data_IF_308872066138
#
_entry.id   IF_308872066138
#
_cell.length_a   1.000
_cell.length_b   1.000
_cell.length_c   1.000
_cell.angle_alpha   90.00
_cell.angle_beta   90.00
_cell.angle_gamma   90.00
#
_symmetry.space_group_name_H-M   'P 1'
#
loop_
_entity.id
_entity.type
_entity.pdbx_description
1 polymer ?
#
# COMPACT_ATOMS: atom_id res chain seq x y z
N UNK A 1 42.60 -38.25 16.34
CA UNK A 1 41.98 -37.13 15.12
C UNK A 1 40.42 -36.84 15.36
N UNK A 2 40.50 -35.70 15.98
CA UNK A 2 38.78 -35.03 16.10
C UNK A 2 38.52 -34.17 15.21
N UNK A 3 37.49 -34.38 14.57
CA UNK A 3 37.24 -33.47 13.33
C UNK A 3 35.78 -32.74 13.33
N UNK A 4 36.11 -31.87 13.84
CA UNK A 4 35.17 -30.21 13.86
C UNK A 4 34.28 -30.26 13.15
N UNK A 5 33.19 -30.91 12.71
CA UNK A 5 32.05 -30.25 11.34
C UNK A 5 31.32 -28.90 12.32
N UNK A 6 32.18 -27.48 11.21
CA UNK A 6 31.50 -26.64 11.40
C UNK A 6 30.34 -26.40 10.36
N UNK A 7 28.88 -26.68 10.94
CA UNK A 7 27.91 -26.66 10.10
C UNK A 7 27.57 -24.90 9.87
N UNK A 8 28.05 -23.97 8.98
CA UNK A 8 27.52 -22.59 9.06
C UNK A 8 26.33 -22.75 8.83
N UNK A 9 25.39 -22.25 9.62
CA UNK A 9 23.80 -21.35 8.94
C UNK A 9 24.05 -20.52 8.67
N UNK A 10 24.24 -20.46 7.13
CA UNK A 10 23.85 -19.20 6.36
C UNK A 10 22.17 -18.56 6.56
N UNK A 11 21.74 -17.47 7.59
CA UNK A 11 20.81 -17.19 7.71
C UNK A 11 20.20 -16.02 6.96
N UNK A 12 19.70 -16.43 5.28
CA UNK A 12 19.80 -15.41 5.05
C UNK A 12 18.52 -14.51 5.37
N UNK A 13 18.76 -13.37 6.02
CA UNK A 13 18.39 -12.20 6.48
C UNK A 13 17.51 -11.48 5.24
N UNK A 14 16.19 -12.05 5.31
CA UNK A 14 15.13 -11.57 4.32
C UNK A 14 15.25 -9.94 4.18
N UNK A 15 15.83 -9.04 3.38
CA UNK A 15 15.06 -7.61 3.49
C UNK A 15 13.97 -7.57 3.45
N UNK A 16 13.41 -7.27 4.83
CA UNK A 16 11.90 -6.59 5.07
C UNK A 16 12.28 -5.47 4.24
N UNK A 17 10.77 -5.15 3.59
CA UNK A 17 10.47 -3.63 2.97
C UNK A 17 9.94 -2.79 4.34
N UNK A 18 10.53 -1.64 4.09
CA UNK A 18 10.57 -0.50 4.83
C UNK A 18 8.98 -0.12 4.48
N UNK A 19 8.08 -0.44 5.13
CA UNK A 19 7.10 -0.08 4.85
C UNK A 19 6.72 1.31 5.46
N UNK A 20 5.96 2.73 5.04
CA UNK A 20 5.60 3.50 5.54
C UNK A 20 4.61 3.24 6.93
N UNK A 21 5.26 3.74 8.41
CA UNK A 21 5.32 3.80 9.25
C UNK A 21 4.66 5.18 9.45
N UNK A 22 3.41 5.50 10.03
CA UNK A 22 2.74 6.50 10.19
C UNK A 22 1.97 6.83 11.73
N UNK A 23 1.89 8.29 12.35
CA UNK A 23 0.98 8.41 13.07
C UNK A 23 -0.17 8.15 13.21
N UNK A 24 -1.13 7.79 14.75
CA UNK A 24 -2.36 7.83 14.68
C UNK A 24 -3.21 8.81 13.75
N UNK A 25 -2.65 10.27 14.44
CA UNK A 25 -2.86 11.12 13.77
C UNK A 25 -2.31 12.24 12.88
N UNK A 26 -2.76 12.83 11.31
CA UNK A 26 -1.52 13.45 10.84
C UNK A 26 -2.59 13.96 9.30
N UNK A 27 -2.04 14.38 8.50
CA UNK A 27 -2.17 14.68 7.58
C UNK A 27 -2.28 14.11 5.74
N UNK A 28 -2.93 13.69 5.37
CA UNK A 28 -2.93 12.82 3.58
C UNK A 28 -3.64 14.13 3.12
N UNK A 29 -3.28 12.75 1.78
CA UNK A 29 -3.96 13.36 0.58
C UNK A 29 -5.47 12.64 0.04
N UNK A 30 -6.28 12.50 -0.47
CA UNK A 30 -7.41 12.32 -0.84
C UNK A 30 -8.06 11.97 -2.16
N UNK A 31 -8.10 11.25 -2.84
CA UNK A 31 -8.61 11.17 -4.11
C UNK A 31 -9.84 10.24 -3.89
N UNK A 32 -10.93 10.23 -5.26
CA UNK A 32 -11.49 9.23 -5.38
C UNK A 32 -11.54 8.27 -6.48
N UNK A 33 -12.04 7.02 -6.54
CA UNK A 33 -12.43 5.88 -7.25
C UNK A 33 -13.48 5.09 -7.30
N UNK A 34 -13.73 4.88 -8.40
CA UNK A 34 -15.59 3.76 -8.00
C UNK A 34 -14.87 2.18 -7.80
N UNK A 35 -15.74 1.85 -6.82
CA UNK A 35 -15.70 0.68 -6.48
C UNK A 35 -17.47 0.07 -6.53
N UNK A 36 -17.15 -1.13 -7.64
CA UNK A 36 -18.34 -1.71 -7.60
C UNK A 36 -18.90 -2.55 -6.58
N UNK A 37 -20.75 -2.48 -6.10
CA UNK A 37 -20.97 -3.17 -4.55
C UNK A 37 -20.64 -4.61 -4.52
N UNK A 38 -20.78 -5.18 -4.01
CA UNK A 38 -20.46 -6.50 -3.65
C UNK A 38 -18.86 -6.68 -4.28
N UNK A 39 -17.89 -5.96 -4.39
CA UNK A 39 -16.27 -6.45 -4.88
C UNK A 39 -15.61 -6.76 -3.75
N UNK A 40 -14.93 -7.68 -4.01
CA UNK A 40 -13.93 -8.37 -3.19
C UNK A 40 -12.35 -7.80 -3.44
N UNK A 41 -11.80 -5.98 -2.45
CA UNK A 41 -11.13 -5.46 -2.76
C UNK A 41 -9.57 -6.28 -1.86
N UNK A 42 -8.34 -5.64 -2.18
CA UNK A 42 -7.23 -5.95 -2.11
C UNK A 42 -7.42 -6.97 -0.30
N UNK A 43 -7.82 -6.41 0.51
CA UNK A 43 -7.88 -7.05 1.96
C UNK A 43 -8.80 -8.57 1.97
N UNK A 44 -9.46 -8.41 0.78
CA UNK A 44 -9.76 -10.14 0.18
C UNK A 44 -10.64 -11.02 1.25
N UNK A 45 -11.73 -10.45 1.67
CA UNK A 45 -12.63 -11.24 2.44
C UNK A 45 -13.87 -11.23 2.90
N UNK A 46 -14.82 -9.99 2.37
CA UNK A 46 -16.33 -9.60 2.41
C UNK A 46 -16.45 -8.79 1.22
N UNK A 47 -17.53 -8.59 0.61
CA UNK A 47 -17.76 -8.34 -0.48
C UNK A 47 -18.97 -7.31 0.16
N UNK A 48 -19.56 -7.46 1.54
CA UNK A 48 -20.73 -6.47 2.27
C UNK A 48 -20.16 -4.82 2.27
N UNK A 49 -18.71 -5.34 2.35
CA UNK A 49 -17.69 -4.00 2.94
C UNK A 49 -18.26 -2.59 2.28
N UNK A 50 -18.41 -3.02 1.21
CA UNK A 50 -18.46 -1.99 0.14
C UNK A 50 -19.94 -1.23 0.46
N UNK A 51 -20.67 -1.55 1.13
CA UNK A 51 -22.19 -0.88 1.39
C UNK A 51 -21.88 -0.17 2.27
N UNK A 52 -20.61 0.42 2.92
CA UNK A 52 -20.31 1.07 3.47
C UNK A 52 -18.77 1.99 3.58
N UNK A 53 -18.72 3.25 4.00
CA UNK A 53 -18.09 4.03 3.43
C UNK A 53 -16.09 3.13 3.73
N UNK A 54 -16.28 3.41 2.83
CA UNK A 54 -14.48 1.95 2.58
C UNK A 54 -13.40 2.70 1.33
N UNK A 55 -12.12 3.10 1.83
CA UNK A 55 -10.87 3.39 1.18
C UNK A 55 -9.85 2.26 0.48
N UNK A 56 -9.18 2.68 -0.50
CA UNK A 56 -7.87 2.10 -0.79
C UNK A 56 -6.41 3.08 -0.08
N UNK A 57 -5.67 2.40 0.41
CA UNK A 57 -4.54 3.05 1.19
C UNK A 57 -3.51 2.99 0.37
N UNK A 58 -2.56 4.03 -0.05
CA UNK A 58 -1.36 3.64 -0.69
C UNK A 58 -0.21 2.64 -0.54
N UNK A 59 -0.37 2.27 -1.47
CA UNK A 59 0.78 0.83 -1.18
C UNK A 59 1.78 0.95 -0.02
N UNK A 60 2.74 1.90 0.30
CA UNK A 60 3.53 1.92 1.20
C UNK A 60 3.28 1.92 2.22
N UNK A 61 2.07 2.60 2.84
CA UNK A 61 1.35 3.04 4.09
C UNK A 61 0.59 1.79 3.87
N UNK A 62 -0.13 1.07 3.73
CA UNK A 62 -0.86 -0.22 3.41
C UNK A 62 -0.33 -1.26 3.58
N UNK A 63 1.94 -1.53 3.48
CA UNK A 63 2.15 -2.34 3.76
C UNK A 63 1.74 -3.71 2.98
N UNK A 64 2.05 -3.67 1.86
CA UNK A 64 1.68 -5.00 0.86
C UNK A 64 1.51 -4.43 -0.61
N UNK A 65 2.65 -4.69 -1.53
CA UNK A 65 2.39 -4.35 -2.87
C UNK A 65 1.51 -5.04 -3.37
N UNK A 66 0.32 -6.15 -2.67
CA UNK A 66 -0.85 -7.23 -3.44
C UNK A 66 -1.34 -7.48 -2.47
N UNK A 67 -2.37 -7.97 -2.57
CA UNK A 67 -3.67 -8.64 -1.78
C UNK A 67 -3.40 -7.64 -0.10
N UNK A 68 -3.73 -8.86 0.78
CA UNK A 68 -3.92 -7.85 2.63
C UNK A 68 -2.44 -7.71 2.76
N UNK A 69 -2.38 -6.29 3.73
CA UNK A 69 -1.44 -6.01 4.68
C UNK A 69 -2.12 -5.55 5.31
N UNK A 70 -0.99 -4.94 6.43
CA UNK A 70 -1.01 -4.28 7.88
C UNK A 70 -1.91 -3.22 7.83
N UNK A 71 -2.30 -2.43 6.81
CA UNK A 71 -3.33 -1.66 6.65
C UNK A 71 -4.80 -1.84 6.74
N UNK A 72 -4.88 -3.05 6.47
CA UNK A 72 -6.54 -3.42 6.10
C UNK A 72 -7.16 -4.17 7.54
N UNK A 73 -8.33 -3.49 7.22
CA UNK A 73 -9.10 -3.44 8.51
C UNK A 73 -9.01 -2.45 9.44
N UNK A 74 -8.24 -1.51 9.36
CA UNK A 74 -8.06 0.12 10.38
C UNK A 74 -9.25 0.47 9.43
N UNK A 75 -9.64 1.92 10.81
CA UNK A 75 -10.58 2.72 10.49
C UNK A 75 -9.59 4.25 10.56
N UNK A 76 -10.56 4.82 9.70
CA UNK A 76 -9.64 6.14 9.73
C UNK A 76 -10.98 7.47 9.58
N UNK A 77 -11.56 8.43 10.59
CA UNK A 77 -11.76 9.39 10.56
C UNK A 77 -11.15 10.48 9.38
N UNK A 78 -11.20 10.62 8.42
CA UNK A 78 -10.77 11.88 7.57
C UNK A 78 -11.88 12.70 7.29
N UNK A 79 -11.51 13.96 7.46
CA UNK A 79 -11.72 15.43 7.16
C UNK A 79 -11.42 16.12 6.16
N UNK A 80 -11.94 17.17 5.38
CA UNK A 80 -11.47 17.61 4.34
C UNK A 80 -11.39 18.89 4.85
N UNK A 81 -9.61 19.44 4.41
CA UNK A 81 -9.36 20.19 3.98
C UNK A 81 -9.27 21.61 3.26
N UNK A 82 -8.97 21.33 2.61
CA UNK A 82 -8.96 22.22 1.19
C UNK A 82 -8.51 21.26 -0.03
N UNK A 83 -8.79 21.57 -1.13
CA UNK A 83 -8.00 21.24 -2.66
C UNK A 83 -6.72 21.67 -3.25
N UNK A 84 -6.29 20.88 -4.15
CA UNK A 84 -5.01 21.12 -4.40
C UNK A 84 -5.26 21.70 -5.41
N UNK A 85 -5.75 21.42 -6.80
CA UNK A 85 -5.95 21.62 -8.22
C UNK A 85 -6.90 22.66 -8.65
N UNK A 86 -7.47 23.31 -7.69
CA UNK A 86 -8.57 24.67 -7.83
C UNK A 86 -7.27 26.04 -7.93
N UNK A 87 -8.09 26.92 -8.21
CA UNK A 87 -7.14 27.86 -8.34
C UNK A 87 -8.55 29.12 -8.62
N UNK A 88 -8.44 29.89 -7.38
CA UNK A 88 -7.99 30.05 -6.18
C UNK A 88 -8.32 28.48 -5.45
N UNK A 89 -7.26 28.44 -4.56
CA UNK A 89 -7.46 27.00 -3.57
C UNK A 89 -8.95 27.29 -2.80
N UNK A 90 -9.81 26.18 -2.60
CA UNK A 90 -10.91 25.86 -2.06
C UNK A 90 -10.68 25.56 -0.83
N UNK A 91 -11.56 26.34 0.22
CA UNK A 91 -11.79 26.06 1.61
C UNK A 91 -13.05 25.98 1.89
N UNK A 92 -13.17 24.54 2.22
CA UNK A 92 -14.64 24.77 2.83
C UNK A 92 -15.24 25.53 3.82
N UNK A 93 -16.12 26.02 4.05
CA UNK A 93 -16.49 26.94 5.25
C UNK A 93 -17.29 25.74 6.23
N UNK A 94 -17.34 24.43 6.34
CA UNK A 94 -17.87 23.37 7.17
C UNK A 94 -16.62 22.19 6.41
N UNK A 95 -16.02 21.48 7.51
CA UNK A 95 -15.26 20.38 7.10
C UNK A 95 -15.68 19.31 7.65
N UNK A 96 -16.52 18.62 6.67
CA UNK A 96 -16.69 17.52 6.56
C UNK A 96 -15.87 16.27 6.57
N UNK A 97 -16.19 15.27 7.98
CA UNK A 97 -15.64 13.88 8.36
C UNK A 97 -16.51 12.89 7.62
N UNK A 98 -15.73 11.74 7.61
CA UNK A 98 -16.15 10.61 7.31
C UNK A 98 -15.17 9.30 7.68
N UNK A 99 -15.86 8.31 8.97
CA UNK A 99 -14.99 7.23 8.85
C UNK A 99 -14.81 6.47 7.76
N UNK A 100 -13.83 5.75 7.42
CA UNK A 100 -14.04 4.72 6.72
C UNK A 100 -12.90 4.25 7.07
N UNK A 101 -13.35 2.41 6.24
CA UNK A 101 -12.37 1.28 6.72
C UNK A 101 -11.96 0.94 5.48
N UNK A 102 -10.63 1.16 5.50
CA UNK A 102 -9.23 0.61 4.53
C UNK A 102 -9.83 -0.82 4.01
N UNK A 103 -10.49 -1.37 2.85
CA UNK A 103 -10.65 -2.46 2.21
C UNK A 103 -9.43 -2.64 1.05
N UNK A 104 -8.96 -1.73 0.61
CA UNK A 104 -8.33 -2.02 -0.80
C UNK A 104 -7.03 -1.28 -0.64
N UNK A 105 -6.14 -1.44 -1.72
CA UNK A 105 -4.76 -1.17 -2.02
C UNK A 105 -4.98 0.45 -3.26
N UNK A 106 -4.52 1.19 -3.00
CA UNK A 106 -4.18 2.36 -4.30
C UNK A 106 -2.21 1.91 -4.34
N UNK A 107 -2.24 1.05 -5.40
CA UNK A 107 -1.14 0.69 -5.75
C UNK A 107 -0.10 1.47 -6.22
N UNK A 108 1.50 1.78 -6.06
CA UNK A 108 2.45 2.15 -6.84
C UNK A 108 2.29 2.81 -7.98
N UNK A 109 2.44 4.55 -7.90
CA UNK A 109 1.67 5.13 -9.39
C UNK A 109 0.47 6.25 -8.97
N UNK A 110 -0.36 5.57 -8.77
CA UNK A 110 -1.93 5.99 -8.70
C UNK A 110 -1.86 7.68 -8.64
N UNK A 111 -1.79 7.93 -10.38
CA UNK A 111 -2.23 9.67 -10.41
C UNK A 111 -0.88 10.33 -10.09
N UNK A 112 0.25 9.92 -9.70
CA UNK A 112 1.05 10.82 -8.45
C UNK A 112 0.50 10.61 -7.06
N UNK A 113 -0.65 10.37 -6.81
CA UNK A 113 -1.02 10.32 -5.28
C UNK A 113 -0.71 9.35 -4.21
N UNK A 114 -0.38 8.13 -5.10
CA UNK A 114 -0.14 6.71 -4.17
C UNK A 114 1.26 6.36 -4.33
N UNK A 115 2.08 7.64 -4.76
CA UNK A 115 3.63 6.99 -5.19
C UNK A 115 4.74 7.39 -3.87
N UNK A 116 4.00 7.76 -2.64
CA UNK A 116 4.81 7.70 -1.82
C UNK A 116 5.60 6.98 -1.45
N UNK A 117 6.85 6.73 -0.57
CA UNK A 117 7.79 5.65 -0.13
C UNK A 117 8.68 6.37 1.23
N UNK A 118 9.09 5.27 1.93
CA UNK A 118 9.44 5.33 3.02
C UNK A 118 10.07 6.48 3.39
N UNK A 119 11.00 7.09 2.04
CA UNK A 119 11.63 8.55 2.10
C UNK A 119 11.23 9.49 1.26
N UNK A 120 9.89 9.45 0.83
CA UNK A 120 9.33 10.40 -0.40
C UNK A 120 8.01 10.47 -0.51
N UNK A 121 7.58 11.49 -0.27
CA UNK A 121 6.19 11.96 0.04
C UNK A 121 5.32 12.22 -1.50
N UNK A 122 3.99 11.81 -1.84
CA UNK A 122 3.51 11.61 -3.06
C UNK A 122 3.56 13.48 -3.82
N UNK A 123 3.14 13.21 -4.46
CA UNK A 123 2.81 14.51 -5.35
C UNK A 123 1.93 16.05 -4.66
N UNK A 124 1.26 15.38 -3.69
CA UNK A 124 0.84 16.26 -2.40
C UNK A 124 1.63 16.78 -1.61
N UNK A 125 2.78 16.37 -0.86
CA UNK A 125 3.70 16.37 0.08
C UNK A 125 3.37 15.42 1.12
N UNK A 126 2.11 14.53 1.03
CA UNK A 126 1.82 13.16 1.93
C UNK A 126 2.39 12.01 1.67
N UNK A 127 2.83 11.53 3.07
CA UNK A 127 3.46 10.10 2.83
C UNK A 127 1.82 8.94 2.70
N UNK A 128 0.62 9.42 2.92
CA UNK A 128 -0.21 8.63 3.11
C UNK A 128 -1.28 9.63 1.73
N UNK A 129 -1.98 8.69 0.93
CA UNK A 129 -3.06 8.40 0.04
C UNK A 129 -4.24 8.04 0.28
N UNK A 130 -5.59 8.32 0.84
CA UNK A 130 -6.65 7.59 1.12
C UNK A 130 -7.58 7.75 -0.67
N UNK A 131 -7.75 7.03 -1.22
CA UNK A 131 -8.15 6.55 -1.99
C UNK A 131 -10.14 6.65 -1.83
N UNK A 132 -10.92 7.09 -1.80
CA UNK A 132 -12.26 6.91 -0.84
C UNK A 132 -13.21 6.20 -2.24
N UNK A 133 -13.76 5.24 -1.71
CA UNK A 133 -14.63 4.51 -2.60
C UNK A 133 -15.52 5.15 -2.68
N UNK A 134 -16.03 5.99 -4.19
CA UNK A 134 -16.80 7.36 -4.02
C UNK A 134 -17.27 7.28 -5.99
N UNK A 135 -18.96 7.34 -6.10
CA UNK A 135 -19.61 7.25 -5.52
C UNK A 135 -20.18 6.47 -4.40
N UNK A 136 -20.73 6.69 -3.36
CA UNK A 136 -21.09 5.43 -2.58
C UNK A 136 -22.46 5.99 -2.00
N UNK A 137 -23.50 4.45 -2.38
CA UNK A 137 -24.49 4.96 -1.54
C UNK A 137 -24.66 5.60 0.39
N UNK A 138 -23.60 4.83 1.12
CA UNK A 138 -23.13 5.38 2.64
C UNK A 138 -22.75 6.60 2.79
N UNK A 139 -22.12 7.06 1.56
CA UNK A 139 -21.70 8.74 1.90
C UNK A 139 -22.57 9.21 1.28
N UNK A 140 -22.89 10.87 1.70
CA UNK A 140 -23.84 11.85 1.31
C UNK A 140 -23.04 12.53 0.23
N UNK A 141 -24.43 12.41 -0.67
CA UNK A 141 -23.95 13.27 -1.81
C UNK A 141 -23.36 14.89 -2.35
N UNK A 142 -23.29 14.99 -1.10
CA UNK A 142 -22.72 16.55 -0.59
C UNK A 142 -21.46 16.56 -0.04
N UNK A 143 -21.04 15.19 0.69
CA UNK A 143 -19.71 15.10 1.05
C UNK A 143 -18.43 15.70 0.59
N UNK A 144 -18.56 16.41 -0.58
CA UNK A 144 -17.43 17.16 -1.31
C UNK A 144 -17.99 18.38 -1.45
N UNK A 145 -18.03 19.26 -0.67
CA UNK A 145 -18.36 20.75 -0.67
C UNK A 145 -17.87 21.57 -1.81
N UNK A 146 -18.34 22.18 -3.01
CA UNK A 146 -17.42 22.87 -4.01
C UNK A 146 -18.89 24.10 -4.10
N UNK A 147 -18.08 25.23 -4.90
CA UNK A 147 -18.71 26.36 -5.71
C UNK A 147 -18.99 26.55 -7.22
N UNK A 148 -19.65 25.71 -7.73
CA UNK A 148 -19.59 26.10 -8.72
C UNK A 148 -19.45 27.50 -9.95
N UNK A 149 -20.52 28.30 -8.90
CA UNK A 149 -20.43 29.99 -9.51
C UNK A 149 -18.67 30.23 -9.97
N UNK A 150 -18.04 30.06 -8.83
CA UNK A 150 -16.79 30.25 -8.75
C UNK A 150 -15.93 29.97 -9.94
N UNK A 151 -15.80 28.58 -9.49
CA UNK A 151 -14.95 27.51 -9.70
C UNK A 151 -15.01 26.73 -11.45
N UNK A 152 -16.09 26.94 -11.79
CA UNK A 152 -16.89 26.19 -12.95
C UNK A 152 -16.85 24.83 -12.97
N UNK A 153 -16.71 23.92 -11.74
CA UNK A 153 -17.19 22.68 -11.90
C UNK A 153 -17.33 22.60 -10.38
N UNK A 154 -17.46 21.03 -9.95
CA UNK A 154 -18.18 21.02 -8.45
C UNK A 154 -16.63 19.84 -7.85
N UNK A 155 -16.28 18.98 -9.08
CA UNK A 155 -15.39 18.14 -8.65
C UNK A 155 -13.77 18.33 -8.88
N UNK A 156 -13.40 18.88 -7.27
CA UNK A 156 -11.88 19.11 -7.43
C UNK A 156 -10.89 18.01 -7.85
N UNK A 157 -11.45 17.14 -7.70
CA UNK A 157 -10.29 15.83 -7.72
C UNK A 157 -9.84 15.11 -6.49
N UNK A 158 -8.98 16.27 -6.33
CA UNK A 158 -8.31 16.02 -4.59
C UNK A 158 -7.95 16.86 -3.91
N UNK A 159 -7.98 16.54 -2.32
CA UNK A 159 -8.16 16.80 -1.42
C UNK A 159 -6.95 16.67 -0.66
N UNK A 160 -6.77 17.83 0.42
CA UNK A 160 -6.34 18.04 1.70
C UNK A 160 -6.63 17.51 2.43
N UNK A 161 -6.21 16.40 3.49
CA UNK A 161 -6.99 15.73 4.68
C UNK A 161 -6.68 15.20 6.22
N UNK A 162 -7.27 16.10 6.74
CA UNK A 162 -6.65 15.11 8.19
C UNK A 162 -7.13 14.29 8.36
N UNK A 163 -6.48 12.76 9.09
CA UNK A 163 -7.00 11.77 9.24
C UNK A 163 -6.81 11.67 11.16
N UNK A 164 -7.63 10.83 11.44
CA UNK A 164 -7.13 10.26 13.08
C UNK A 164 -7.96 8.60 13.03
N UNK A 165 -7.02 7.72 13.44
CA UNK A 165 -7.06 6.48 13.66
C UNK A 165 -8.14 5.97 14.53
N UNK A 166 -9.54 5.76 14.33
CA UNK A 166 -10.38 5.07 15.29
C UNK A 166 -10.89 3.79 14.99
N UNK A 167 -11.87 3.78 16.30
CA UNK A 167 -12.17 2.29 16.83
C UNK A 167 -13.10 1.45 15.37
N UNK A 168 -12.78 0.72 15.28
CA UNK A 168 -13.95 0.36 14.17
C UNK A 168 -15.26 -0.13 14.44
N UNK A 169 -15.30 -0.41 15.74
CA UNK A 169 -16.31 -1.20 16.42
C UNK A 169 -17.18 -0.09 16.84
N UNK A 170 -16.53 1.50 17.08
CA UNK A 170 -17.55 1.97 17.57
C UNK A 170 -18.22 3.34 16.49
N UNK A 171 -17.15 3.28 15.79
CA UNK A 171 -16.89 4.88 14.75
C UNK A 171 -17.25 4.64 13.39
N UNK A 172 -17.52 3.07 13.05
CA UNK A 172 -17.27 3.07 11.41
C UNK A 172 -18.19 2.63 11.12
N UNK A 173 -19.87 2.92 10.76
CA UNK A 173 -20.98 2.57 9.68
C UNK A 173 -21.16 0.87 9.91
N UNK A 174 -20.60 0.35 9.41
CA UNK A 174 -20.50 -1.01 8.42
C UNK A 174 -20.40 -2.13 10.01
N UNK A 175 -19.65 -1.65 11.54
CA UNK A 175 -19.62 -2.40 12.39
C UNK A 175 -20.69 -3.30 12.61
N UNK A 176 -21.68 -2.67 12.69
CA UNK A 176 -22.81 -3.68 13.48
C UNK A 176 -22.96 -4.84 12.34
N UNK A 177 -22.40 -4.85 11.24
CA UNK A 177 -23.16 -6.14 9.74
C UNK A 177 -21.75 -6.98 10.19
N UNK A 178 -22.01 -8.15 10.74
CA UNK A 178 -20.78 -8.79 10.54
C UNK A 178 -20.04 -9.16 9.11
N UNK A 179 -21.08 -9.47 7.91
CA UNK A 179 -20.59 -9.73 6.99
C UNK A 179 -19.80 -8.41 6.44
N UNK A 180 -19.79 -6.93 6.76
CA UNK A 180 -19.19 -6.08 6.12
C UNK A 180 -17.53 -5.74 7.22
N UNK A 181 -17.83 -6.88 8.00
CA UNK A 181 -16.49 -6.37 9.12
C UNK A 181 -15.08 -6.91 8.65
N UNK A 182 -15.35 -7.45 7.14
CA UNK A 182 -13.89 -7.91 6.22
C UNK A 182 -13.65 -9.21 7.30
N UNK A 183 -14.08 -9.94 7.79
CA UNK A 183 -13.51 -11.12 9.03
C UNK A 183 -14.61 -12.03 9.12
N UNK A 184 -14.08 -13.19 7.88
CA UNK A 184 -14.96 -14.75 8.36
C UNK A 184 -14.44 -15.12 9.57
N UNK A 185 -15.17 -15.61 10.86
CA UNK A 185 -14.31 -16.80 11.18
C UNK A 185 -13.46 -18.50 10.89
N UNK A 186 -12.56 -18.23 10.49
CA UNK A 186 -11.74 -19.11 9.96
C UNK A 186 -12.39 -20.07 8.45
N UNK A 187 -11.95 -19.17 7.31
CA UNK A 187 -12.04 -19.61 6.00
C UNK A 187 -11.30 -19.48 5.25
N UNK A 188 -9.84 -20.13 6.19
CA UNK A 188 -8.16 -19.92 5.98
C UNK A 188 -7.65 -18.42 6.19
N UNK A 189 -5.97 -18.83 5.98
CA UNK A 189 -5.11 -17.65 6.63
C UNK A 189 -5.18 -16.52 5.47
N UNK A 190 -6.12 -15.60 5.43
CA UNK A 190 -6.47 -14.80 4.12
C UNK A 190 -6.82 -13.64 4.44
N UNK A 191 -7.52 -13.53 6.01
CA UNK A 191 -8.65 -12.85 6.66
C UNK A 191 -7.57 -11.54 7.84
N UNK A 192 -8.20 -10.54 7.62
CA UNK A 192 -7.32 -9.72 8.64
C UNK A 192 -8.46 -9.50 9.49
N UNK A 193 -7.79 -9.29 10.87
CA UNK A 193 -8.93 -8.61 11.73
C UNK A 193 -9.95 -7.44 11.66
N UNK A 194 -10.71 -8.07 12.17
CA UNK A 194 -11.97 -7.01 12.09
C UNK A 194 -11.56 -5.32 12.29
N UNK A 195 -10.99 -5.33 13.23
CA UNK A 195 -10.80 -4.09 14.22
C UNK A 195 -8.89 -3.88 14.84
N UNK A 196 -8.38 -4.21 13.46
CA UNK A 196 -6.61 -4.59 13.94
C UNK A 196 -6.44 -3.14 14.60
N UNK A 197 -5.89 -3.62 16.02
CA UNK A 197 -4.99 -2.60 16.97
C UNK A 197 -3.68 -2.93 17.30
N UNK A 198 -3.23 -2.33 17.45
CA UNK A 198 -1.66 -2.23 17.97
C UNK A 198 -0.86 -3.50 17.14
N UNK A 199 -0.65 -4.54 17.89
CA UNK A 199 -0.09 -5.88 16.86
C UNK A 199 -0.66 -6.85 16.40
N UNK A 200 -2.32 -6.41 16.43
CA UNK A 200 -3.14 -7.73 15.65
C UNK A 200 -3.28 -7.19 14.33
N UNK A 201 -2.67 -7.03 13.70
CA UNK A 201 -2.70 -6.80 11.93
C UNK A 201 -2.24 -7.40 11.11
N UNK A 202 -2.88 -7.86 9.90
CA UNK A 202 -2.37 -8.63 8.74
C UNK A 202 -0.77 -8.75 8.63
N UNK A 203 -0.37 -9.91 8.23
CA UNK A 203 1.02 -9.36 7.73
C UNK A 203 1.16 -8.68 6.36
N UNK A 204 2.24 -8.34 5.70
CA UNK A 204 2.65 -7.99 4.60
C UNK A 204 3.06 -9.16 4.04
N UNK A 205 1.15 -9.62 2.98
CA UNK A 205 1.65 -10.37 2.38
C UNK A 205 2.83 -10.63 0.85
N UNK A 206 3.27 -9.17 0.33
CA UNK A 206 4.23 -9.27 -0.36
C UNK A 206 5.65 -9.87 0.48
N UNK A 207 5.90 -9.17 1.43
CA UNK A 207 6.71 -9.36 2.05
C UNK A 207 6.89 -11.32 2.38
N UNK A 208 5.52 -12.15 2.69
CA UNK A 208 5.95 -13.53 2.65
C UNK A 208 5.96 -13.99 1.31
N UNK A 209 5.79 -13.95 0.45
CA UNK A 209 5.01 -14.36 -0.78
C UNK A 209 6.62 -13.86 -2.18
N UNK A 210 7.07 -12.34 -1.69
CA UNK A 210 8.21 -11.96 -3.05
C UNK A 210 7.32 -10.71 -3.67
N UNK A 211 7.49 -9.72 -3.93
CA UNK A 211 6.73 -8.78 -4.58
C UNK A 211 7.01 -9.50 -6.09
N UNK A 212 5.55 -9.53 -6.95
CA UNK A 212 6.38 -9.46 -8.18
C UNK A 212 6.71 -8.74 -9.01
N UNK A 213 7.24 -9.20 -10.49
CA UNK A 213 8.65 -7.95 -10.64
C UNK A 213 7.24 -6.80 -11.24
N UNK A 214 7.76 -6.09 -11.30
CA UNK A 214 6.99 -4.39 -11.94
C UNK A 214 6.82 -4.91 -13.49
N UNK A 215 5.79 -5.40 -13.92
CA UNK A 215 5.33 -5.90 -15.32
C UNK A 215 5.09 -4.49 -16.08
N UNK A 216 4.85 -3.38 -15.37
CA UNK A 216 4.37 -2.06 -15.91
C UNK A 216 5.61 -1.35 -17.03
N UNK A 217 5.14 -0.89 -18.44
CA UNK A 217 6.59 -0.57 -19.40
C UNK A 217 7.05 0.38 -19.19
N UNK A 218 7.79 0.47 -18.24
CA UNK A 218 9.00 1.47 -17.83
C UNK A 218 9.96 0.91 -18.89
N UNK A 219 9.89 1.62 -20.12
CA UNK A 219 10.96 1.80 -21.06
C UNK A 219 12.60 0.81 -20.26
N UNK A 220 12.53 -0.49 -20.98
CA UNK A 220 13.33 -1.67 -20.55
C UNK A 220 15.03 -0.67 -20.97
N UNK A 221 15.80 -0.67 -19.68
CA UNK A 221 16.76 -0.66 -19.60
C UNK A 221 16.93 -1.72 -18.62
N UNK A 222 17.35 -2.94 -18.89
CA UNK A 222 17.20 -3.87 -17.95
C UNK A 222 19.28 -4.14 -18.62
N UNK A 223 19.90 -3.47 -17.56
CA UNK A 223 21.13 -3.60 -17.46
C UNK A 223 21.49 -5.12 -16.87
N UNK A 224 21.84 -6.18 -17.74
CA UNK A 224 22.44 -7.26 -17.30
C UNK A 224 23.65 -7.08 -16.65
N UNK A 225 23.10 -7.21 -15.42
CA UNK A 225 24.12 -7.73 -14.40
C UNK A 225 24.60 -9.28 -14.58
N UNK A 226 25.32 -9.73 -15.61
CA UNK A 226 26.01 -10.32 -15.42
C UNK A 226 26.80 -11.03 -14.22
N UNK A 227 26.40 -11.91 -13.22
CA UNK A 227 27.46 -12.09 -11.95
C UNK A 227 28.77 -12.14 -12.17
N UNK A 228 29.80 -11.09 -11.78
CA UNK A 228 31.17 -10.85 -12.36
C UNK A 228 32.03 -12.34 -11.76
N UNK A 229 30.85 -13.63 -10.97
CA UNK A 229 32.06 -14.37 -10.54
C UNK A 229 32.16 -15.94 -11.86
N UNK A 230 31.82 -15.39 -13.07
CA UNK A 230 32.00 -16.36 -13.64
C UNK A 230 33.17 -16.59 -14.31
N UNK A 231 33.51 -15.10 -15.09
CA UNK A 231 35.20 -14.44 -15.43
C UNK A 231 36.36 -14.79 -14.77
N UNK A 232 36.00 -15.03 -13.56
CA UNK A 232 37.46 -15.75 -12.66
C UNK A 232 37.44 -16.70 -12.95
N UNK A 233 36.44 -17.45 -12.93
CA UNK A 233 37.28 -19.02 -12.50
C UNK A 233 37.51 -19.58 -14.56
N UNK A 234 37.05 -18.73 -15.41
CA UNK A 234 37.35 -19.38 -16.89
C UNK A 234 39.24 -18.80 -17.25
N UNK A 235 39.25 -17.62 -16.50
CA UNK A 235 40.42 -16.79 -16.98
C UNK A 235 42.06 -17.50 -15.84
N UNK A 236 41.50 -18.66 -14.80
CA UNK A 236 42.23 -18.90 -14.06
C UNK A 236 43.02 -20.26 -14.67
N UNK A 237 41.88 -20.80 -14.99
CA UNK A 237 42.23 -22.34 -15.75
C UNK A 237 42.83 -22.26 -17.17
N UNK A 238 43.05 -21.26 -18.24
CA UNK A 238 44.02 -21.03 -19.15
C UNK A 238 45.43 -20.96 -19.02
N UNK A 239 45.58 -20.09 -17.58
CA UNK A 239 47.00 -19.76 -17.12
C UNK A 239 47.54 -21.14 -16.80
N UNK A 240 46.82 -22.31 -15.79
CA UNK A 240 47.90 -22.68 -15.29
C UNK A 240 47.88 -24.30 -16.32
N UNK A 241 47.59 -24.31 -17.44
CA UNK A 241 47.62 -25.40 -18.76
C UNK A 241 48.70 -24.77 -19.28
N UNK A 242 49.25 -23.34 -19.44
CA UNK A 242 50.38 -23.04 -19.95
C UNK A 242 51.34 -23.55 -19.29
N UNK A 243 51.76 -23.71 -17.66
CA UNK A 243 52.47 -23.73 -17.09
C UNK A 243 53.28 -25.14 -17.11
N UNK A 244 52.53 -25.89 -17.54
CA UNK A 244 52.78 -27.44 -17.29
C UNK A 244 52.81 -28.06 -18.75
N UNK A 245 53.04 -27.32 -19.79
CA UNK A 245 53.46 -27.85 -21.26
C UNK A 245 54.47 -27.69 -21.70
N UNK A 246 56.02 -27.31 -21.15
CA UNK A 246 56.98 -26.57 -21.33
C UNK A 246 58.11 -27.24 -20.43
N UNK A 247 58.73 -28.85 -20.24
CA UNK A 247 59.94 -29.05 -19.71
C UNK A 247 60.13 -30.34 -19.79
N UNK A 248 60.83 -31.38 -20.85
CA UNK A 248 61.48 -32.54 -20.98
C UNK A 248 61.80 -33.00 -21.95
N UNK A 249 62.89 -32.44 -22.56
CA UNK A 249 63.47 -33.39 -23.42
C UNK A 249 63.69 -35.17 -23.35
#
# INVERSE_FOLDING_TARGET
MLSYAFLSFLVARGLATDWIDYPADGTATLTTYTLPENFIAACGCTADSTHYPTAAMSEMAYGSSAAYGPGCGRCFNITLLNTFNSDPPFYPEEHPSVVVKITDLCPSGGNGWCSATANKPNAGGAYVNFDLAWPSNSIPDDFFPSNASLYGYTDFGVWNVSYQSVDCMNDWEGAQNAAALGSAADVGSVCCPANPSGNDTCPSYSDANGIPPDTTSASSSAMLLIPDSWLSTVLCFTMLLVYFGVGGV
#
